data_IF_851116167612
#
_entry.id   IF_851116167612
#
_cell.length_a   1.000
_cell.length_b   1.000
_cell.length_c   1.000
_cell.angle_alpha   90.00
_cell.angle_beta   90.00
_cell.angle_gamma   90.00
#
_symmetry.space_group_name_H-M   'P 1'
#
loop_
_entity.id
_entity.type
_entity.pdbx_description
1 polymer ?
#
# COMPACT_ATOMS: atom_id res chain seq x y z
N UNK A 1 2.39 36.28 1.90
CA UNK A 1 2.23 36.17 0.61
C UNK A 1 1.42 34.82 0.90
N UNK A 2 0.25 35.20 0.20
CA UNK A 2 -0.72 33.79 0.38
C UNK A 2 -0.36 32.61 -0.22
N UNK A 3 -0.46 31.56 0.60
CA UNK A 3 -0.06 29.90 0.78
C UNK A 3 -0.19 29.52 -0.72
N UNK A 4 0.92 28.74 -0.83
CA UNK A 4 0.64 28.16 -2.14
C UNK A 4 -0.19 26.78 -1.84
N UNK A 5 -1.25 26.72 -2.36
CA UNK A 5 -1.90 25.57 -2.07
C UNK A 5 -1.23 24.10 -3.18
N UNK A 6 -0.89 23.06 -2.51
CA UNK A 6 -0.11 22.27 -3.47
C UNK A 6 -1.58 21.71 -4.58
N UNK A 7 -0.80 21.23 -5.82
CA UNK A 7 -1.79 20.85 -6.78
C UNK A 7 -2.36 19.70 -6.61
N UNK A 8 -3.24 19.70 -6.89
CA UNK A 8 -4.10 17.61 -6.81
C UNK A 8 -2.78 16.88 -7.49
N UNK A 9 -3.03 15.77 -6.80
CA UNK A 9 -2.59 14.84 -7.74
C UNK A 9 -3.16 13.27 -7.41
N UNK A 10 -2.53 12.11 -7.77
CA UNK A 10 -2.90 10.74 -7.74
C UNK A 10 -1.57 10.19 -6.91
N UNK A 11 -1.92 9.46 -6.15
CA UNK A 11 -0.86 8.73 -4.83
C UNK A 11 -0.86 7.67 -5.60
N UNK A 12 0.38 6.79 -6.13
CA UNK A 12 0.83 5.75 -6.31
C UNK A 12 1.44 4.82 -5.45
N UNK A 13 0.74 3.39 -5.02
CA UNK A 13 1.19 2.43 -4.11
C UNK A 13 1.48 1.39 -4.96
N UNK A 14 2.34 1.26 -5.18
CA UNK A 14 3.54 -0.27 -5.70
C UNK A 14 3.94 -0.79 -4.47
N UNK A 15 3.19 -2.36 -4.54
CA UNK A 15 3.70 -3.40 -4.13
C UNK A 15 4.30 -4.62 -5.19
N UNK A 16 5.45 -4.78 -5.29
CA UNK A 16 5.83 -5.46 -5.65
C UNK A 16 6.68 -7.11 -5.41
N UNK A 17 6.61 -8.43 -5.46
CA UNK A 17 7.08 -9.31 -4.73
C UNK A 17 6.35 -10.50 -4.35
N UNK A 18 7.01 -11.57 -4.41
CA UNK A 18 5.67 -12.86 -3.07
C UNK A 18 5.02 -12.00 -1.90
N UNK A 19 3.42 -12.36 -1.58
CA UNK A 19 2.55 -12.07 -0.49
C UNK A 19 3.02 -13.05 0.44
N UNK A 20 3.94 -12.79 1.56
CA UNK A 20 4.00 -13.84 2.17
C UNK A 20 4.57 -13.31 3.43
N UNK A 21 4.18 -14.20 4.66
CA UNK A 21 4.75 -13.97 6.06
C UNK A 21 5.77 -13.68 6.44
N UNK A 22 7.11 -14.31 5.36
CA UNK A 22 8.04 -14.09 6.06
C UNK A 22 9.30 -13.93 4.85
N UNK A 23 9.61 -13.06 4.36
CA UNK A 23 10.33 -12.41 2.79
C UNK A 23 9.23 -11.80 1.82
N UNK A 24 9.25 -10.73 1.00
CA UNK A 24 8.72 -10.20 0.47
C UNK A 24 7.92 -8.98 0.43
N UNK A 25 6.44 -9.00 -0.07
CA UNK A 25 5.66 -7.93 0.21
C UNK A 25 4.90 -8.57 1.98
N UNK A 26 5.47 -7.35 2.51
CA UNK A 26 4.54 -7.43 4.33
C UNK A 26 2.94 -7.06 4.17
N UNK A 27 1.97 -7.84 4.44
CA UNK A 27 0.48 -6.88 4.54
C UNK A 27 0.76 -5.69 5.77
N UNK A 28 1.84 -5.39 6.49
CA UNK A 28 1.49 -4.36 7.85
C UNK A 28 1.97 -3.20 6.81
N UNK A 29 3.28 -3.55 6.17
CA UNK A 29 3.72 -2.50 5.53
C UNK A 29 3.24 -1.65 4.14
N UNK A 30 1.98 -2.85 3.52
CA UNK A 30 1.17 -2.31 2.66
C UNK A 30 0.08 -1.50 2.73
N UNK A 31 -0.22 -1.50 4.44
CA UNK A 31 -1.51 -1.12 5.11
C UNK A 31 -0.82 0.47 5.27
N UNK A 32 0.05 0.46 5.86
CA UNK A 32 0.80 1.78 6.03
C UNK A 32 1.14 2.40 4.84
N UNK A 33 1.43 2.03 3.90
CA UNK A 33 1.63 2.64 2.67
C UNK A 33 0.17 3.42 2.06
N UNK A 34 -0.46 2.60 2.03
CA UNK A 34 -2.11 3.01 1.85
C UNK A 34 -2.65 4.09 2.44
N UNK A 35 -2.49 3.72 4.36
CA UNK A 35 -2.90 4.82 4.65
C UNK A 35 -2.42 6.16 4.68
N UNK A 36 -1.29 6.01 4.77
CA UNK A 36 -0.32 7.42 4.07
C UNK A 36 -0.94 8.18 2.38
N UNK A 37 -0.79 7.14 1.38
CA UNK A 37 -1.68 7.24 0.54
C UNK A 37 -3.06 8.04 0.73
N UNK A 38 -3.86 7.65 1.43
CA UNK A 38 -4.92 7.97 1.92
C UNK A 38 -5.39 9.12 2.52
N UNK A 39 -3.96 9.64 3.54
CA UNK A 39 -3.59 10.79 4.31
C UNK A 39 -3.18 12.11 3.52
N UNK A 40 -2.65 11.69 2.59
CA UNK A 40 -2.01 13.20 1.35
C UNK A 40 -3.19 13.99 1.42
N UNK A 41 -3.42 15.07 2.09
CA UNK A 41 -4.23 16.24 1.74
C UNK A 41 -4.69 16.76 0.22
N UNK A 42 -3.81 16.63 -0.73
CA UNK A 42 -3.96 16.86 -2.00
C UNK A 42 -3.89 15.37 -2.92
N UNK A 43 -4.13 14.64 -2.11
CA UNK A 43 -4.30 13.21 -3.78
C UNK A 43 -5.86 13.48 -3.41
N UNK A 44 -6.13 13.11 -4.65
CA UNK A 44 -7.43 12.95 -5.48
C UNK A 44 -7.96 11.51 -5.67
N UNK A 45 -7.37 10.51 -5.81
CA UNK A 45 -7.25 8.95 -5.87
C UNK A 45 -6.03 8.57 -5.71
N UNK A 46 -5.70 6.99 -5.29
CA UNK A 46 -5.24 6.13 -4.85
C UNK A 46 -5.44 5.10 -6.12
N UNK A 47 -3.48 4.84 -6.94
CA UNK A 47 -3.37 3.55 -7.54
C UNK A 47 -3.06 2.89 -6.91
N UNK A 48 -3.48 1.41 -6.53
CA UNK A 48 -2.70 0.17 -6.17
C UNK A 48 -2.57 -0.71 -7.37
N UNK A 49 -0.84 -0.47 -7.51
CA UNK A 49 -0.27 -1.44 -8.58
C UNK A 49 0.56 -2.89 -7.77
N UNK A 50 -0.32 -3.57 -8.29
CA UNK A 50 0.51 -5.26 -7.70
C UNK A 50 0.52 -5.87 -8.68
N UNK A 51 2.33 -5.91 -8.18
CA UNK A 51 2.95 -6.52 -9.43
C UNK A 51 3.78 -7.73 -8.74
N UNK A 52 2.82 -8.61 -8.24
CA UNK A 52 2.70 -9.72 -7.78
C UNK A 52 2.34 -11.40 -8.24
N UNK A 53 3.53 -12.46 -8.30
CA UNK A 53 3.14 -13.62 -8.28
C UNK A 53 2.13 -14.51 -8.06
N UNK A 54 1.59 -13.65 -6.82
CA UNK A 54 0.39 -14.07 -5.70
C UNK A 54 1.63 -14.69 -4.52
N UNK A 55 1.03 -15.19 -3.94
CA UNK A 55 1.22 -15.61 -2.63
C UNK A 55 0.43 -17.33 -1.87
N UNK A 56 1.06 -17.37 -0.99
CA UNK A 56 0.60 -18.45 0.10
C UNK A 56 -0.98 -18.42 0.12
N UNK A 57 -1.24 -19.65 0.20
CA UNK A 57 -2.79 -19.42 0.81
C UNK A 57 -2.39 -18.57 2.25
N UNK A 58 -3.54 -17.73 3.33
CA UNK A 58 -2.92 -17.09 4.18
C UNK A 58 -3.02 -18.21 5.26
N UNK A 59 -1.53 -18.60 5.75
CA UNK A 59 -1.62 -19.64 6.74
C UNK A 59 -2.47 -19.08 7.98
N UNK A 60 -3.61 -20.29 8.30
CA UNK A 60 -4.22 -19.86 9.45
C UNK A 60 -3.66 -20.30 10.82
N UNK A 61 -3.00 -20.22 11.68
CA UNK A 61 -2.34 -20.36 12.51
C UNK A 61 -3.09 -20.95 13.32
N UNK A 62 -3.97 -21.93 13.08
CA UNK A 62 -4.43 -23.15 14.21
C UNK A 62 -3.74 -23.35 15.14
N UNK A 63 -4.04 -22.78 16.62
CA UNK A 63 -3.55 -23.57 17.75
C UNK A 63 -4.26 -24.30 17.66
N UNK A 64 -4.25 -25.70 17.26
CA UNK A 64 -4.77 -27.11 17.80
C UNK A 64 -3.34 -27.97 18.10
#
# INVERSE_FOLDING_TARGET
MPWKKESPFVAEVLLSGVIQSAGGINADDAIELLQEAFKAENAKAVILRLNSPGGSPVAIQSNL
#
